data_IF_122074868938
#
_entry.id   IF_122074868938
#
_cell.length_a   1.000
_cell.length_b   1.000
_cell.length_c   1.000
_cell.angle_alpha   90.00
_cell.angle_beta   90.00
_cell.angle_gamma   90.00
#
_symmetry.space_group_name_H-M   'P 1'
#
loop_
_entity.id
_entity.type
_entity.pdbx_description
1 polymer ?
#
# COMPACT_ATOMS: atom_id res chain seq x y z
N UNK A 1 -15.71 7.01 -3.47
CA UNK A 1 -15.13 6.48 -3.56
C UNK A 1 -13.86 6.51 -2.37
N UNK A 2 -13.47 5.62 -1.81
CA UNK A 2 -12.70 6.05 -1.25
C UNK A 2 -11.20 5.28 -1.63
N UNK A 3 -9.79 6.58 -1.10
CA UNK A 3 -8.70 6.34 -1.76
C UNK A 3 -7.88 5.70 -0.56
N UNK A 4 -7.30 4.39 -0.89
CA UNK A 4 -6.41 3.85 0.18
C UNK A 4 -4.59 3.56 -0.59
N UNK A 5 -3.80 4.79 0.45
CA UNK A 5 -2.73 4.64 -0.20
C UNK A 5 -1.48 3.15 0.63
N UNK A 6 -1.21 2.25 0.46
CA UNK A 6 -0.04 1.83 0.89
C UNK A 6 1.82 1.80 0.73
N UNK A 7 1.53 2.27 1.19
CA UNK A 7 3.20 2.79 1.72
C UNK A 7 3.89 1.51 1.79
N UNK A 8 5.17 1.55 1.33
CA UNK A 8 5.60 -0.07 0.72
C UNK A 8 7.21 0.38 0.70
N UNK A 9 7.83 -0.87 0.66
CA UNK A 9 9.18 -1.10 0.16
C UNK A 9 9.17 -2.48 -0.27
N UNK A 10 9.79 -2.42 -1.47
CA UNK A 10 10.16 -3.41 -2.20
C UNK A 10 11.25 -4.63 -1.14
N UNK A 11 10.66 -6.07 -1.17
CA UNK A 11 11.37 -7.35 -0.54
C UNK A 11 11.17 -7.29 0.91
N UNK A 12 9.76 -6.18 1.18
CA UNK A 12 9.52 -6.54 2.78
C UNK A 12 8.19 -7.48 2.41
N UNK A 13 8.19 -8.60 3.39
CA UNK A 13 7.10 -9.48 3.40
C UNK A 13 6.23 -8.96 3.97
N UNK A 14 6.06 -7.90 4.69
CA UNK A 14 4.88 -7.17 5.68
C UNK A 14 4.28 -6.77 4.71
N UNK A 15 4.83 -5.64 3.58
CA UNK A 15 3.95 -4.90 2.94
C UNK A 15 3.24 -5.98 1.85
N UNK A 16 3.73 -6.85 1.79
CA UNK A 16 3.05 -8.03 0.40
C UNK A 16 2.11 -8.24 0.81
N UNK A 17 2.08 -8.95 2.42
CA UNK A 17 1.28 -9.57 2.93
C UNK A 17 0.01 -8.41 3.43
N UNK A 18 -0.01 -6.96 3.31
CA UNK A 18 -0.58 -6.17 3.49
C UNK A 18 -1.26 -6.09 2.35
N UNK A 19 -0.77 -6.08 1.31
CA UNK A 19 -1.09 -5.60 -0.10
C UNK A 19 -2.05 -6.62 -0.35
N UNK A 20 -1.95 -8.05 -0.11
CA UNK A 20 -2.59 -9.26 -0.12
C UNK A 20 -4.09 -8.87 0.48
N UNK A 21 -4.12 -8.63 1.73
CA UNK A 21 -5.10 -8.46 2.82
C UNK A 21 -5.90 -6.97 2.01
N UNK A 22 -5.59 -5.96 1.79
CA UNK A 22 -5.97 -5.19 0.82
C UNK A 22 -6.55 -5.37 -0.43
N UNK A 23 -5.88 -6.09 -1.39
CA UNK A 23 -6.62 -6.37 -2.23
C UNK A 23 -8.02 -7.65 -2.20
N UNK A 24 -7.87 -8.18 -0.98
CA UNK A 24 -8.94 -8.73 -0.42
C UNK A 24 -10.26 -8.16 -0.20
N UNK A 25 -10.06 -7.10 0.60
CA UNK A 25 -11.07 -6.30 0.96
C UNK A 25 -11.41 -5.63 0.12
N UNK A 26 -10.40 -5.41 -1.17
CA UNK A 26 -11.40 -4.45 -2.38
C UNK A 26 -12.54 -5.55 -3.08
N UNK A 27 -12.47 -6.17 -3.06
CA UNK A 27 -13.56 -7.19 -3.25
C UNK A 27 -14.81 -7.28 -2.79
N UNK A 28 -14.76 -6.43 -1.18
CA UNK A 28 -16.07 -6.50 -0.37
C UNK A 28 -16.46 -4.84 -0.15
N UNK A 29 -15.36 -3.91 -0.76
CA UNK A 29 -15.21 -2.61 -0.51
C UNK A 29 -15.03 -2.26 -1.55
N UNK A 30 -15.83 -0.82 -2.16
CA UNK A 30 -15.09 -0.10 -3.42
C UNK A 30 -14.16 1.37 -2.72
N UNK A 31 -13.11 0.62 -2.91
CA UNK A 31 -12.22 1.34 -3.05
C UNK A 31 -10.56 1.33 -4.17
N UNK A 32 -10.12 2.68 -4.26
CA UNK A 32 -9.19 2.62 -4.99
C UNK A 32 -7.98 2.30 -4.10
N UNK A 33 -6.82 1.43 -4.52
CA UNK A 33 -5.90 1.06 -3.81
C UNK A 33 -4.40 1.56 -4.76
N UNK A 34 -3.50 2.35 -4.13
CA UNK A 34 -2.14 2.72 -4.62
C UNK A 34 -1.26 2.21 -3.86
N UNK A 35 -0.21 1.49 -4.55
CA UNK A 35 0.59 1.01 -3.85
C UNK A 35 2.05 1.82 -3.92
N UNK A 36 2.90 2.68 -3.05
CA UNK A 36 3.61 3.70 -2.89
C UNK A 36 4.95 2.59 -2.41
N UNK A 37 6.25 2.74 -3.86
CA UNK A 37 7.43 2.81 -3.06
C UNK A 37 8.00 3.67 -1.99
N UNK A 38 8.13 3.60 -0.83
CA UNK A 38 8.75 4.54 0.23
C UNK A 38 10.01 5.31 -0.26
N UNK A 39 10.90 4.07 -1.05
CA UNK A 39 12.10 4.24 -1.85
C UNK A 39 12.44 5.14 -2.52
N UNK A 40 10.80 5.97 -3.41
CA UNK A 40 11.20 6.68 -4.54
C UNK A 40 11.02 7.93 -4.62
N UNK A 41 10.42 8.37 -2.81
CA UNK A 41 10.21 9.58 -2.36
C UNK A 41 11.10 10.10 -0.85
N UNK A 42 11.86 10.85 -1.09
CA UNK A 42 12.81 10.81 0.53
C UNK A 42 11.46 11.53 1.19
N UNK A 43 10.51 12.05 0.82
CA UNK A 43 9.65 13.09 1.77
C UNK A 43 8.94 11.41 2.79
N UNK A 44 8.32 10.60 2.12
CA UNK A 44 7.86 9.39 2.73
C UNK A 44 8.77 8.93 3.61
N UNK A 45 10.15 9.51 3.49
CA UNK A 45 11.13 8.45 4.37
C UNK A 45 11.76 9.05 5.71
N UNK A 46 11.47 10.38 5.91
CA UNK A 46 11.45 11.40 6.74
C UNK A 46 11.08 11.51 8.52
N UNK A 47 11.07 10.34 9.42
CA UNK A 47 10.37 10.54 10.11
C UNK A 47 11.64 11.42 11.35
#
# INVERSE_FOLDING_TARGET
MARVELFSRPGCHLCEEAARVLRAARRRFDFELIECNVDDDASWSAA
#
